data_IF_390355687298
#
_entry.id   IF_390355687298
#
_cell.length_a   1.000
_cell.length_b   1.000
_cell.length_c   1.000
_cell.angle_alpha   90.00
_cell.angle_beta   90.00
_cell.angle_gamma   90.00
#
_symmetry.space_group_name_H-M   'P 1'
#
loop_
_entity.id
_entity.type
_entity.pdbx_description
1 polymer ?
#
# COMPACT_ATOMS: atom_id res chain seq x y z
N UNK A 1 -8.82 6.04 -5.06
CA UNK A 1 -7.62 5.20 -5.73
C UNK A 1 -6.59 4.82 -4.77
N UNK A 2 -6.57 3.61 -4.96
CA UNK A 2 -5.40 2.74 -4.58
C UNK A 2 -4.08 3.57 -4.40
N UNK A 3 -3.65 4.56 -3.66
CA UNK A 3 -2.33 5.21 -3.65
C UNK A 3 -1.89 5.60 -2.45
N UNK A 4 -2.76 6.06 -1.63
CA UNK A 4 -2.27 6.03 -0.33
C UNK A 4 -3.37 5.48 1.04
N UNK A 5 -3.43 5.19 2.19
CA UNK A 5 -3.80 5.06 2.96
C UNK A 5 -3.02 5.92 4.15
N UNK A 6 -3.89 7.07 4.97
CA UNK A 6 -3.34 8.10 6.05
C UNK A 6 -3.67 7.91 7.29
N UNK A 7 -3.41 7.46 8.34
CA UNK A 7 -4.44 6.68 9.14
C UNK A 7 -4.37 7.82 10.44
N UNK A 8 -3.78 8.83 10.07
CA UNK A 8 -3.85 9.50 11.00
C UNK A 8 -4.08 11.68 10.86
N UNK A 9 -5.06 12.01 11.51
CA UNK A 9 -5.39 13.53 11.50
C UNK A 9 -4.02 13.80 12.34
N UNK A 10 -3.65 15.06 11.37
CA UNK A 10 -2.42 16.35 11.56
C UNK A 10 -2.59 16.75 13.13
N UNK A 11 -3.78 17.02 13.51
CA UNK A 11 -3.71 18.26 14.73
C UNK A 11 -2.84 17.32 16.04
N UNK A 12 -3.52 15.97 16.62
CA UNK A 12 -3.31 15.62 18.08
C UNK A 12 -1.49 15.15 17.86
N UNK A 13 -1.21 14.62 16.54
CA UNK A 13 0.15 14.35 16.46
C UNK A 13 1.20 15.65 17.05
N UNK A 14 0.66 16.55 15.99
CA UNK A 14 1.18 18.51 16.14
C UNK A 14 1.72 18.35 17.17
N UNK A 15 0.79 18.55 18.52
CA UNK A 15 0.58 18.96 19.40
C UNK A 15 1.98 17.90 20.52
N UNK A 16 1.57 17.01 19.99
CA UNK A 16 2.18 14.85 20.85
C UNK A 16 4.28 15.65 20.42
N UNK A 17 4.21 16.01 19.16
CA UNK A 17 5.72 16.40 18.60
C UNK A 17 6.12 17.44 18.98
N UNK A 18 5.51 18.60 19.40
CA UNK A 18 6.02 19.71 19.81
C UNK A 18 7.04 19.16 21.58
N UNK A 19 5.95 18.58 21.99
CA UNK A 19 6.23 18.08 23.10
C UNK A 19 7.53 17.09 23.70
N UNK A 20 7.45 16.47 22.70
CA UNK A 20 8.87 15.77 22.29
C UNK A 20 10.04 16.10 21.95
N UNK A 21 9.58 17.34 20.84
CA UNK A 21 10.79 17.76 20.74
C UNK A 21 11.52 18.76 22.06
N UNK A 22 10.22 19.60 22.96
CA UNK A 22 10.77 20.07 24.07
C UNK A 22 11.65 19.52 25.15
N UNK A 23 11.04 18.54 25.34
CA UNK A 23 11.69 17.12 26.34
C UNK A 23 12.87 16.81 25.54
N UNK A 24 13.08 16.74 24.54
CA UNK A 24 14.81 16.38 23.92
C UNK A 24 14.69 14.60 23.96
N UNK A 25 13.84 13.99 23.65
CA UNK A 25 13.40 12.63 23.75
C UNK A 25 13.47 12.14 22.52
N UNK A 26 14.72 11.72 22.11
CA UNK A 26 15.24 11.23 20.84
C UNK A 26 14.84 9.42 20.72
N UNK A 27 15.12 9.49 22.16
CA UNK A 27 14.74 7.91 22.43
C UNK A 27 13.19 7.21 22.31
N UNK A 28 12.67 8.34 22.80
CA UNK A 28 11.11 8.32 22.77
C UNK A 28 10.42 8.37 21.58
N UNK A 29 10.74 9.52 20.90
CA UNK A 29 10.34 9.39 19.21
C UNK A 29 11.16 8.33 18.76
N UNK A 30 12.15 7.68 18.63
CA UNK A 30 12.53 6.47 18.00
C UNK A 30 11.94 5.20 18.39
N UNK A 31 11.21 5.10 19.53
CA UNK A 31 10.75 3.93 19.93
C UNK A 31 8.95 3.95 19.38
N UNK A 32 8.62 4.94 19.67
CA UNK A 32 7.33 5.58 19.07
C UNK A 32 6.94 5.45 17.73
N UNK A 33 8.57 5.73 16.48
CA UNK A 33 7.97 5.31 15.25
C UNK A 33 8.09 4.06 15.06
N UNK A 34 9.02 3.41 16.11
CA UNK A 34 9.04 1.57 15.40
C UNK A 34 7.47 1.08 15.83
N UNK A 35 6.81 1.25 17.05
CA UNK A 35 6.05 0.96 17.18
C UNK A 35 4.93 1.16 16.33
N UNK A 36 4.71 2.28 16.21
CA UNK A 36 3.92 3.02 14.99
C UNK A 36 3.66 2.01 13.55
N UNK A 37 5.19 1.91 13.34
CA UNK A 37 5.74 0.86 12.37
C UNK A 37 5.01 -0.37 12.04
N UNK A 38 5.31 -1.01 13.45
CA UNK A 38 4.84 -2.25 13.53
C UNK A 38 3.32 -2.37 13.36
N UNK A 39 2.50 -1.56 14.09
CA UNK A 39 1.24 -1.37 13.96
C UNK A 39 0.38 -1.64 12.69
N UNK A 40 1.19 -1.30 11.50
CA UNK A 40 0.70 -0.89 10.45
C UNK A 40 1.59 -2.54 9.45
N UNK A 41 2.26 -3.20 9.99
CA UNK A 41 3.21 -4.23 9.27
C UNK A 41 1.77 -5.28 8.65
N UNK A 42 0.86 -5.35 9.70
CA UNK A 42 -0.45 -6.53 9.25
C UNK A 42 -1.12 -5.96 8.29
N UNK A 43 -1.57 -5.26 7.99
CA UNK A 43 -1.71 -4.13 6.54
C UNK A 43 -0.79 -4.46 5.32
N UNK A 44 0.09 -4.08 5.34
CA UNK A 44 1.43 -3.87 4.74
C UNK A 44 0.99 -5.86 4.06
N UNK A 45 1.84 -6.43 4.93
CA UNK A 45 1.46 -7.68 4.86
C UNK A 45 0.34 -8.40 3.91
N UNK A 46 -0.71 -8.09 4.51
CA UNK A 46 -2.13 -8.52 3.76
C UNK A 46 -1.85 -7.84 2.67
N UNK A 47 -1.66 -6.58 1.88
CA UNK A 47 -1.61 -5.98 1.07
C UNK A 47 -0.67 -6.57 -0.07
N UNK A 48 0.34 -6.77 0.27
CA UNK A 48 1.53 -7.66 -0.34
C UNK A 48 0.96 -8.98 -0.73
N UNK A 49 0.52 -9.61 0.57
CA UNK A 49 0.19 -11.18 -0.17
C UNK A 49 -1.41 -11.06 -0.69
N UNK A 50 -2.07 -10.27 -0.72
CA UNK A 50 -3.83 -9.83 -1.71
C UNK A 50 -3.15 -9.66 -3.07
N UNK A 51 -2.23 -9.29 -3.44
CA UNK A 51 -1.78 -8.87 -4.67
C UNK A 51 -0.76 -9.86 -5.16
N UNK A 52 -0.34 -10.68 -4.74
CA UNK A 52 0.38 -11.72 -5.13
C UNK A 52 -0.20 -13.20 -5.10
N UNK A 53 -1.32 -13.13 -4.48
CA UNK A 53 -2.79 -14.21 -4.74
C UNK A 53 -3.53 -13.55 -5.57
N UNK A 54 -3.87 -12.76 -6.20
CA UNK A 54 -4.38 -12.15 -7.15
C UNK A 54 -4.96 -13.04 -8.00
N UNK A 55 -6.44 -13.66 -8.22
CA UNK A 55 -6.62 -14.50 -9.60
C UNK A 55 -6.83 -13.28 -10.37
N UNK A 56 -5.99 -13.48 -11.90
CA UNK A 56 -6.49 -13.30 -12.75
C UNK A 56 -6.57 -13.73 -14.29
N UNK A 57 -7.16 -13.47 -14.41
CA UNK A 57 -7.89 -14.71 -15.99
C UNK A 57 -8.29 -13.87 -16.78
N UNK A 58 -7.78 -14.46 -18.51
CA UNK A 58 -8.08 -14.21 -19.14
C UNK A 58 -9.21 -14.08 -19.89
N UNK A 59 -9.76 -13.82 -20.62
CA UNK A 59 -11.14 -13.83 -21.75
C UNK A 59 -10.35 -14.74 -22.48
N UNK A 60 -10.98 -16.16 -22.57
CA UNK A 60 -10.69 -17.42 -23.21
C UNK A 60 -10.35 -16.71 -24.78
N UNK A 61 -9.44 -17.81 -25.02
CA UNK A 61 -8.67 -17.82 -26.45
C UNK A 61 -9.68 -18.39 -27.49
N UNK A 62 -10.25 -18.76 -28.02
CA UNK A 62 -10.80 -19.69 -28.89
C UNK A 62 -10.11 -21.12 -29.03
N UNK A 63 -10.58 -22.21 -29.15
CA UNK A 63 -9.94 -23.53 -29.39
C UNK A 63 -8.51 -23.16 -29.84
N UNK A 64 -7.47 -23.73 -29.76
CA UNK A 64 -6.51 -24.47 -30.22
C UNK A 64 -5.23 -23.12 -30.66
N UNK A 65 -6.03 -21.94 -30.29
CA UNK A 65 -4.86 -20.46 -29.93
C UNK A 65 -4.03 -20.55 -28.68
N UNK A 66 -2.97 -21.16 -28.92
CA UNK A 66 -1.65 -20.62 -27.71
C UNK A 66 -1.29 -19.42 -27.89
N UNK A 67 -1.30 -18.51 -26.69
CA UNK A 67 -0.46 -17.51 -26.47
C UNK A 67 0.61 -17.34 -26.88
N UNK A 68 1.33 -15.90 -27.45
CA UNK A 68 2.67 -15.65 -27.82
C UNK A 68 2.93 -15.46 -26.47
N UNK A 69 4.64 -15.73 -26.12
CA UNK A 69 5.65 -15.61 -24.74
C UNK A 69 5.32 -13.90 -24.65
N UNK A 70 5.31 -13.93 -23.10
CA UNK A 70 5.01 -12.66 -22.42
C UNK A 70 6.12 -11.51 -23.01
N UNK A 71 5.76 -10.41 -23.42
CA UNK A 71 6.76 -9.38 -23.96
C UNK A 71 7.89 -9.14 -22.98
N UNK A 72 6.85 -9.65 -21.51
CA UNK A 72 8.12 -8.99 -19.68
C UNK A 72 8.47 -10.31 -19.64
N UNK A 73 9.60 -10.84 -18.63
CA UNK A 73 9.92 -11.88 -17.79
C UNK A 73 9.80 -11.50 -16.18
N UNK A 74 9.56 -10.37 -15.92
CA UNK A 74 8.98 -9.97 -14.73
C UNK A 74 7.89 -10.02 -14.22
N UNK A 75 7.43 -10.83 -13.09
CA UNK A 75 6.43 -10.69 -12.39
C UNK A 75 5.56 -9.55 -12.10
N UNK A 76 4.65 -9.28 -12.50
CA UNK A 76 3.77 -8.22 -12.23
C UNK A 76 3.23 -8.11 -11.01
N UNK A 77 2.79 -9.05 -10.37
CA UNK A 77 2.43 -8.80 -9.10
C UNK A 77 3.38 -9.28 -8.00
N UNK A 78 4.36 -9.73 -8.52
CA UNK A 78 5.49 -9.11 -7.16
C UNK A 78 6.01 -7.79 -6.99
N UNK A 79 6.44 -7.20 -8.48
CA UNK A 79 6.58 -5.90 -8.42
C UNK A 79 5.54 -4.66 -8.19
N UNK A 80 4.31 -5.10 -8.27
CA UNK A 80 3.54 -4.21 -7.50
C UNK A 80 3.28 -4.84 -5.73
N UNK A 81 3.77 -5.89 -5.18
CA UNK A 81 4.13 -6.21 -4.32
C UNK A 81 5.24 -5.68 -3.30
N UNK A 82 6.50 -5.40 -4.30
CA UNK A 82 7.34 -4.85 -3.52
C UNK A 82 7.25 -3.53 -3.75
N UNK A 83 6.56 -2.85 -4.28
CA UNK A 83 6.40 -1.30 -4.29
C UNK A 83 5.36 -0.83 -3.34
N UNK A 84 4.40 -1.95 -2.37
CA UNK A 84 4.23 -1.16 -1.35
C UNK A 84 4.85 -0.82 0.20
N UNK A 85 5.18 0.42 0.37
CA UNK A 85 5.75 0.97 1.44
C UNK A 85 4.65 1.53 2.77
N UNK A 86 5.64 1.47 3.83
CA UNK A 86 5.15 1.96 5.31
C UNK A 86 6.06 3.32 5.68
N UNK A 87 5.56 4.69 5.31
CA UNK A 87 6.13 5.42 5.83
C UNK A 87 5.48 5.58 7.70
N UNK A 88 6.47 6.41 8.40
CA UNK A 88 6.28 6.60 9.80
C UNK A 88 6.77 8.23 9.79
N UNK A 89 6.03 9.30 9.43
CA UNK A 89 6.89 10.94 9.81
C UNK A 89 6.09 10.81 11.13
N UNK A 90 7.12 11.55 11.64
CA UNK A 90 7.17 12.42 13.30
C UNK A 90 7.94 13.90 12.85
N UNK A 91 7.67 14.46 11.78
CA UNK A 91 8.21 16.05 11.86
C UNK A 91 6.87 16.27 10.80
N UNK A 92 6.90 17.80 10.57
CA UNK A 92 5.55 19.15 10.29
C UNK A 92 4.62 18.23 9.43
N UNK A 93 4.74 16.86 9.14
CA UNK A 93 3.31 16.20 8.97
C UNK A 93 3.48 14.73 9.48
N UNK A 94 2.89 14.85 11.18
CA UNK A 94 3.46 13.69 11.58
C UNK A 94 2.49 12.11 11.32
N UNK A 95 2.13 11.04 10.75
CA UNK A 95 1.46 10.22 10.64
C UNK A 95 2.12 9.13 10.05
N UNK A 96 0.96 8.01 10.15
CA UNK A 96 1.91 6.66 9.38
C UNK A 96 0.54 6.25 8.14
N UNK A 97 1.43 6.22 7.11
CA UNK A 97 0.50 6.18 5.59
C UNK A 97 1.91 4.57 5.17
N UNK A 98 0.32 4.00 4.68
CA UNK A 98 0.69 2.90 3.68
C UNK A 98 0.42 3.32 2.68
N UNK A 99 1.17 3.20 1.14
CA UNK A 99 1.57 3.72 0.18
C UNK A 99 2.27 2.78 -1.32
N UNK A 100 1.39 2.92 -2.08
CA UNK A 100 2.72 2.45 -3.44
C UNK A 100 3.58 3.70 -3.86
N UNK A 101 4.46 3.00 -3.73
CA UNK A 101 6.01 3.77 -4.38
C UNK A 101 6.08 3.72 -6.19
N UNK A 102 5.28 4.59 -6.47
CA UNK A 102 5.46 4.84 -7.67
C UNK A 102 6.64 4.80 -8.32
N UNK A 103 7.93 5.41 -7.38
CA UNK A 103 9.13 5.24 -8.25
C UNK A 103 9.35 3.82 -8.09
N UNK A 104 9.12 2.88 -7.46
CA UNK A 104 9.85 1.11 -7.68
C UNK A 104 8.80 0.81 -8.72
N UNK A 105 7.67 0.97 -8.47
CA UNK A 105 6.55 0.65 -9.86
C UNK A 105 7.73 0.61 -11.07
N UNK A 106 7.49 -0.14 -11.86
CA UNK A 106 8.17 -0.21 -13.18
C UNK A 106 7.26 0.54 -14.80
N UNK A 107 7.97 1.22 -15.62
CA UNK A 107 7.45 2.35 -16.44
C UNK A 107 6.57 1.86 -17.18
N UNK A 108 6.13 1.07 -17.33
CA UNK A 108 5.10 -0.06 -17.75
C UNK A 108 3.86 -0.33 -16.93
N UNK A 109 4.23 0.08 -15.51
CA UNK A 109 2.63 -0.46 -14.76
C UNK A 109 2.62 1.07 -14.08
N UNK A 110 1.31 1.98 -14.96
CA UNK A 110 0.86 3.38 -14.07
C UNK A 110 0.12 3.16 -13.04
N UNK A 111 -0.01 3.97 -12.16
CA UNK A 111 -0.97 4.27 -10.87
C UNK A 111 -2.63 3.44 -11.42
N UNK A 112 -2.86 3.75 -13.07
CA UNK A 112 -3.86 3.47 -12.89
C UNK A 112 -4.56 2.41 -13.37
N UNK A 113 -3.44 1.46 -13.89
CA UNK A 113 -3.71 0.11 -13.61
C UNK A 113 -3.75 -0.59 -12.49
N UNK A 114 -2.99 -0.16 -11.29
CA UNK A 114 -3.37 -0.74 -9.97
C UNK A 114 -4.98 -0.15 -9.97
N UNK A 115 -5.43 1.04 -9.93
CA UNK A 115 -7.06 1.39 -9.72
C UNK A 115 -7.84 0.40 -10.19
N UNK A 116 -7.87 0.42 -11.68
CA UNK A 116 -8.33 -1.24 -12.39
C UNK A 116 -8.35 -2.37 -11.93
N UNK A 117 -7.23 -2.99 -11.50
CA UNK A 117 -7.36 -4.26 -10.82
C UNK A 117 -7.93 -4.39 -9.28
N UNK A 118 -7.97 -2.93 -8.73
CA UNK A 118 -8.53 -3.36 -7.71
C UNK A 118 -10.23 -3.28 -7.88
N UNK A 119 -10.40 -2.37 -8.98
CA UNK A 119 -11.94 -2.12 -9.35
C UNK A 119 -12.16 -4.26 -10.52
N UNK A 120 -11.10 -5.09 -10.30
CA UNK A 120 -11.28 -6.33 -10.93
C UNK A 120 -10.91 -6.44 -12.47
N UNK A 121 -9.92 -5.27 -12.89
CA UNK A 121 -9.88 -5.31 -14.36
C UNK A 121 -8.97 -5.08 -14.70
N UNK A 122 -7.92 -5.76 -15.61
CA UNK A 122 -6.74 -5.57 -16.20
C UNK A 122 -7.02 -5.59 -17.92
N UNK A 123 -6.81 -4.44 -17.90
CA UNK A 123 -6.61 -3.48 -19.66
C UNK A 123 -5.19 -3.90 -19.95
N UNK A 124 -4.62 -4.30 -20.94
CA UNK A 124 -3.53 -4.00 -21.64
C UNK A 124 -3.43 -4.33 -23.04
N UNK A 125 -2.30 -3.79 -24.02
CA UNK A 125 -2.10 -3.98 -25.43
C UNK A 125 -1.56 -5.67 -24.90
N UNK A 126 -2.31 -5.89 -26.70
CA UNK A 126 -1.72 -7.21 -26.79
C UNK A 126 -0.36 -6.98 -27.48
N UNK A 127 0.45 -8.09 -26.70
CA UNK A 127 2.23 -7.84 -26.91
C UNK A 127 2.74 -6.62 -27.21
N UNK A 128 2.08 -5.55 -26.60
CA UNK A 128 2.84 -4.07 -26.48
C UNK A 128 1.94 -2.90 -27.70
N UNK A 129 1.05 -3.72 -28.85
CA UNK A 129 0.40 -3.57 -30.15
C UNK A 129 -0.78 -2.58 -29.30
N UNK A 130 -0.58 -1.39 -29.54
CA UNK A 130 -1.60 -0.36 -28.89
C UNK A 130 -2.77 -0.02 -29.81
N UNK A 131 -2.83 -0.54 -30.66
CA UNK A 131 -4.03 -0.73 -31.86
C UNK A 131 -5.14 -2.04 -31.11
N UNK A 132 -4.45 -2.84 -30.60
CA UNK A 132 -4.98 -3.87 -30.29
C UNK A 132 -5.05 -4.02 -28.48
N UNK A 133 -6.15 -3.70 -28.14
CA UNK A 133 -6.58 -4.56 -26.30
C UNK A 133 -7.15 -5.56 -26.03
N UNK A 134 -6.61 -5.93 -24.75
CA UNK A 134 -7.23 -7.21 -24.45
C UNK A 134 -7.30 -6.39 -22.86
N UNK A 135 -8.42 -7.28 -22.48
CA UNK A 135 -8.78 -7.06 -20.72
C UNK A 135 -9.17 -8.67 -20.11
N UNK A 136 -8.38 -8.35 -19.44
CA UNK A 136 -8.40 -9.75 -18.06
C UNK A 136 -9.42 -9.28 -16.94
N UNK A 137 -9.28 -10.46 -16.57
CA UNK A 137 -10.37 -10.38 -14.96
C UNK A 137 -9.54 -10.35 -13.92
N UNK A 138 -9.46 -9.64 -12.99
CA UNK A 138 -8.81 -9.76 -12.08
C UNK A 138 -10.03 -9.90 -10.64
N UNK A 139 -9.48 -10.83 -9.48
CA UNK A 139 -10.68 -10.71 -8.43
C UNK A 139 -10.35 -9.37 -7.49
N UNK A 140 -11.74 -8.69 -7.47
CA UNK A 140 -11.41 -7.01 -6.76
C UNK A 140 -11.26 -6.86 -5.53
N UNK A 141 -10.84 -5.57 -5.16
CA UNK A 141 -10.62 -5.01 -3.75
C UNK A 141 -9.37 -5.65 -2.88
N UNK A 142 -8.27 -6.04 -3.87
CA UNK A 142 -7.17 -6.45 -3.51
C UNK A 142 -5.98 -4.98 -2.56
N UNK A 143 -6.47 -3.92 -2.60
CA UNK A 143 -6.30 -2.86 -2.17
C UNK A 143 -7.56 -2.37 -0.92
N UNK A 144 -8.72 -2.61 -1.13
CA UNK A 144 -9.70 -1.62 -0.56
C UNK A 144 -10.09 -3.10 0.71
N UNK A 145 -10.10 -4.03 0.06
CA UNK A 145 -10.41 -5.28 1.25
C UNK A 145 -9.83 -5.22 1.76
N UNK A 146 -8.13 -4.99 2.69
CA UNK A 146 -7.02 -5.19 3.58
C UNK A 146 -7.12 -4.02 4.06
N UNK A 147 -7.57 -2.81 3.37
CA UNK A 147 -7.83 -1.66 4.34
C UNK A 147 -9.07 -0.89 5.03
N UNK A 148 -9.96 -1.70 4.30
CA UNK A 148 -11.15 -1.72 5.40
C UNK A 148 -10.92 -2.88 6.45
N UNK A 149 -10.29 -3.77 6.17
CA UNK A 149 -10.12 -4.90 7.68
C UNK A 149 -9.36 -4.47 8.73
N UNK A 150 -7.90 -3.98 7.76
CA UNK A 150 -6.91 -3.52 8.95
C UNK A 150 -7.24 -1.79 9.58
N UNK A 151 -7.37 -1.06 9.26
CA UNK A 151 -7.47 0.29 9.41
C UNK A 151 -8.61 0.48 10.98
N UNK A 152 -9.08 -0.03 11.39
CA UNK A 152 -9.57 0.03 12.92
C UNK A 152 -8.75 -0.14 13.86
N UNK A 153 -8.03 -1.65 13.52
CA UNK A 153 -7.36 -2.28 14.33
C UNK A 153 -6.25 -1.26 14.81
N UNK A 154 -5.32 -0.92 13.37
CA UNK A 154 -4.20 0.06 13.31
C UNK A 154 -4.34 1.20 13.90
N UNK A 155 -5.43 1.74 13.99
CA UNK A 155 -6.23 3.24 14.23
C UNK A 155 -5.84 2.71 15.98
N UNK A 156 -6.57 2.18 16.50
CA UNK A 156 -6.49 1.68 17.98
C UNK A 156 -5.26 1.61 18.49
N UNK A 157 -4.60 0.72 17.48
CA UNK A 157 -2.97 0.57 18.53
C UNK A 157 -1.84 1.93 18.39
N UNK A 158 -2.25 2.13 17.43
CA UNK A 158 -1.66 3.95 16.91
C UNK A 158 -1.69 4.79 18.38
N UNK A 159 -3.49 4.59 18.60
CA UNK A 159 -3.61 5.71 20.12
C UNK A 159 -3.14 5.54 20.90
N UNK A 160 -3.13 3.80 21.21
CA UNK A 160 -2.49 3.43 22.40
C UNK A 160 -0.76 3.52 22.60
N UNK A 161 -0.08 4.19 21.26
CA UNK A 161 1.46 4.40 21.46
C UNK A 161 1.24 5.67 21.69
N UNK A 162 0.53 6.38 21.26
CA UNK A 162 0.14 7.85 21.51
C UNK A 162 0.14 8.09 23.24
N UNK A 163 -0.86 7.85 23.84
CA UNK A 163 -0.90 7.98 24.90
C UNK A 163 0.21 6.93 26.35
N UNK A 164 0.83 5.99 25.05
CA UNK A 164 2.18 5.84 26.19
C UNK A 164 2.82 6.53 26.48
N UNK A 165 3.30 7.56 25.15
CA UNK A 165 4.40 8.20 24.77
C UNK A 165 3.21 9.59 25.73
N UNK A 166 2.63 10.00 25.56
CA UNK A 166 2.11 11.08 26.33
C UNK A 166 2.13 10.95 28.02
N UNK A 167 1.95 9.71 28.40
CA UNK A 167 1.89 9.42 29.86
C UNK A 167 3.86 9.42 30.38
N UNK A 168 4.27 9.45 29.39
CA UNK A 168 6.36 9.09 29.83
C UNK A 168 6.57 11.09 29.38
N UNK A 169 5.71 11.73 29.37
CA UNK A 169 6.29 13.14 29.03
C UNK A 169 5.43 14.03 30.35
N UNK A 170 4.80 13.53 31.07
CA UNK A 170 3.95 14.19 32.27
C UNK A 170 4.89 13.53 33.52
#
# INVERSE_FOLDING_TARGET
MPSSVQILGTGQLLELQRRLRAAGGENIRSSMQRRVRRAAEPLRDDLQSSIRGLSIRSAGRGSGKRGGPSPTRRPLRASIAQAIRISVRTGGNPGARVWVDKGRLPPDIPMGVLTRLNEGRLRHPVFGNRSRWTQQTATPLWWDGPVRRHTPRMQAEVARVLDDVRRRLE
#
